data_IF_016129721801
#
_entry.id   IF_016129721801
#
_cell.length_a   1.000
_cell.length_b   1.000
_cell.length_c   1.000
_cell.angle_alpha   90.00
_cell.angle_beta   90.00
_cell.angle_gamma   90.00
#
_symmetry.space_group_name_H-M   'P 1'
#
loop_
_entity.id
_entity.type
_entity.pdbx_description
1 polymer ?
#
# COMPACT_ATOMS: atom_id res chain seq x y z
N UNK A 1 0.16 -5.22 -24.11
CA UNK A 1 -0.51 -6.41 -23.39
C UNK A 1 0.01 -6.89 -22.02
N UNK A 2 1.74 -7.10 -22.57
CA UNK A 2 2.67 -7.91 -21.33
C UNK A 2 2.37 -7.17 -20.48
N UNK A 3 2.70 -5.70 -20.05
CA UNK A 3 2.64 -5.12 -19.21
C UNK A 3 1.46 -4.54 -18.21
N UNK A 4 0.24 -4.33 -19.01
CA UNK A 4 -0.80 -4.39 -18.35
C UNK A 4 -0.89 -6.01 -17.68
N UNK A 5 -0.95 -6.79 -18.19
CA UNK A 5 -0.81 -8.13 -17.29
C UNK A 5 0.06 -8.13 -16.03
N UNK A 6 0.83 -8.10 -16.62
CA UNK A 6 2.44 -7.83 -15.34
C UNK A 6 1.76 -6.82 -14.15
N UNK A 7 1.44 -5.80 -14.59
CA UNK A 7 0.55 -4.85 -13.79
C UNK A 7 -0.87 -5.25 -12.99
N UNK A 8 -1.04 -6.12 -13.41
CA UNK A 8 -2.75 -6.73 -12.65
C UNK A 8 -1.97 -8.12 -11.95
N UNK A 9 -1.10 -8.49 -12.22
CA UNK A 9 -0.69 -9.86 -11.20
C UNK A 9 0.47 -9.11 -10.10
N UNK A 10 0.78 -7.99 -10.73
CA UNK A 10 1.36 -7.28 -9.30
C UNK A 10 0.66 -6.67 -8.29
N UNK A 11 -0.94 -6.21 -8.75
CA UNK A 11 -1.39 -5.15 -8.08
C UNK A 11 -2.54 -6.37 -7.25
N UNK A 12 -3.31 -7.65 -7.94
CA UNK A 12 -3.90 -8.47 -7.20
C UNK A 12 -3.57 -9.88 -6.90
N UNK A 13 -2.33 -10.28 -7.34
CA UNK A 13 -1.65 -11.34 -7.17
C UNK A 13 -1.89 -11.27 -5.51
N UNK A 14 -1.90 -13.02 -5.04
CA UNK A 14 -1.71 -12.87 -3.56
C UNK A 14 -0.31 -13.66 -3.17
N UNK A 15 0.14 -14.16 -4.41
CA UNK A 15 1.52 -15.06 -4.31
C UNK A 15 1.55 -16.13 -4.67
N UNK A 16 2.43 -16.74 -4.79
CA UNK A 16 2.62 -18.15 -5.54
C UNK A 16 2.26 -19.23 -4.89
N UNK A 17 1.98 -19.36 -3.74
CA UNK A 17 1.75 -20.93 -3.12
C UNK A 17 0.51 -21.21 -3.62
N UNK A 18 -0.75 -21.16 -4.92
CA UNK A 18 -1.79 -21.04 -5.55
C UNK A 18 -1.75 -21.45 -6.06
N UNK A 19 -0.26 -20.89 -7.34
CA UNK A 19 0.10 -21.09 -8.72
C UNK A 19 1.01 -21.98 -8.98
N UNK A 20 0.69 -23.34 -9.78
CA UNK A 20 0.73 -24.41 -10.39
C UNK A 20 1.49 -24.33 -11.82
N UNK A 21 2.42 -24.00 -12.05
CA UNK A 21 3.09 -24.05 -13.08
C UNK A 21 2.92 -24.85 -14.20
N UNK A 22 3.33 -25.95 -13.37
CA UNK A 22 3.25 -27.20 -14.83
C UNK A 22 4.59 -27.27 -15.03
N UNK A 23 5.61 -27.16 -15.03
CA UNK A 23 7.15 -26.39 -15.46
C UNK A 23 7.10 -25.73 -16.82
N UNK A 24 5.88 -25.08 -17.14
CA UNK A 24 5.95 -23.69 -17.95
C UNK A 24 7.13 -23.07 -17.55
N UNK A 25 7.37 -22.72 -18.55
CA UNK A 25 8.75 -21.28 -18.57
C UNK A 25 8.21 -19.70 -17.78
N UNK A 26 6.94 -19.56 -17.79
CA UNK A 26 6.07 -19.05 -17.05
C UNK A 26 6.83 -19.04 -15.34
N UNK A 27 6.89 -19.23 -14.85
CA UNK A 27 7.32 -19.60 -13.59
C UNK A 27 8.74 -18.64 -12.94
N UNK A 28 9.87 -18.62 -13.76
CA UNK A 28 10.49 -17.43 -13.56
C UNK A 28 10.10 -16.10 -13.88
N UNK A 29 9.06 -15.71 -14.74
CA UNK A 29 8.10 -14.76 -15.01
C UNK A 29 7.35 -14.20 -13.62
N UNK A 30 6.71 -15.36 -13.14
CA UNK A 30 5.74 -14.77 -12.02
C UNK A 30 6.59 -14.78 -11.15
N UNK A 31 7.73 -15.81 -10.38
CA UNK A 31 8.29 -15.45 -9.41
C UNK A 31 8.90 -13.72 -9.87
N UNK A 32 9.33 -13.20 -10.49
CA UNK A 32 9.75 -11.96 -10.51
C UNK A 32 8.84 -10.40 -10.11
N UNK A 33 7.54 -11.32 -10.68
CA UNK A 33 6.96 -10.40 -10.92
C UNK A 33 6.36 -10.23 -8.85
N UNK A 34 6.18 -11.64 -8.58
CA UNK A 34 6.08 -11.53 -7.24
C UNK A 34 6.98 -11.22 -5.96
N UNK A 35 8.26 -11.06 -6.73
CA UNK A 35 9.23 -10.00 -6.37
C UNK A 35 8.86 -8.86 -6.26
N UNK A 36 8.46 -8.19 -7.13
CA UNK A 36 7.95 -6.84 -7.12
C UNK A 36 6.56 -6.18 -6.24
N UNK A 37 6.21 -7.70 -6.36
CA UNK A 37 4.73 -7.11 -5.52
C UNK A 37 5.11 -7.00 -3.88
N UNK A 38 6.35 -8.25 -3.44
CA UNK A 38 6.37 -8.19 -2.05
C UNK A 38 7.01 -7.11 -1.60
N UNK A 39 7.99 -6.08 -2.80
CA UNK A 39 8.92 -4.86 -2.82
C UNK A 39 8.02 -3.91 -2.06
N UNK A 40 6.60 -4.00 -3.00
CA UNK A 40 5.85 -2.88 -2.26
C UNK A 40 5.35 -2.62 -0.66
N UNK A 41 5.20 -3.87 -0.07
CA UNK A 41 4.74 -3.58 1.10
C UNK A 41 5.41 -3.04 1.94
N UNK A 42 7.08 -3.42 2.33
CA UNK A 42 7.92 -2.62 2.85
C UNK A 42 7.76 -1.12 2.46
N UNK A 43 7.53 -0.36 1.08
CA UNK A 43 6.93 0.50 0.69
C UNK A 43 6.34 1.20 1.63
N UNK A 44 4.89 0.69 1.52
CA UNK A 44 3.20 0.94 2.13
C UNK A 44 4.08 1.10 4.04
N UNK A 45 4.92 0.02 4.36
CA UNK A 45 4.85 0.25 5.92
C UNK A 45 5.60 1.03 6.51
N UNK A 46 6.81 1.05 5.94
CA UNK A 46 7.72 2.16 6.09
C UNK A 46 7.14 3.77 6.06
N UNK A 47 6.61 4.13 5.07
CA UNK A 47 6.04 4.92 4.84
C UNK A 47 4.87 5.49 5.47
N UNK A 48 3.71 4.11 6.38
CA UNK A 48 2.67 4.72 7.56
C UNK A 48 3.89 5.29 8.36
N UNK A 49 4.74 4.38 8.56
CA UNK A 49 5.61 4.62 9.99
C UNK A 49 6.19 6.14 9.90
N UNK A 50 6.67 6.61 8.76
CA UNK A 50 7.03 7.99 8.32
C UNK A 50 5.92 8.60 8.78
N UNK A 51 5.12 8.85 8.45
CA UNK A 51 3.43 9.54 8.47
C UNK A 51 2.99 9.58 10.20
N UNK A 52 3.59 8.60 10.92
CA UNK A 52 3.14 8.57 12.17
C UNK A 52 4.27 9.40 12.77
N UNK A 53 5.30 9.03 12.54
CA UNK A 53 6.63 9.82 13.09
C UNK A 53 6.20 11.48 12.49
N UNK A 54 6.10 12.11 11.50
CA UNK A 54 5.85 13.26 11.28
C UNK A 54 4.63 13.70 11.66
N UNK A 55 3.53 13.22 12.27
CA UNK A 55 2.08 13.76 13.06
C UNK A 55 2.54 14.27 14.16
N UNK A 56 3.57 13.18 14.69
CA UNK A 56 3.87 13.39 16.46
C UNK A 56 5.13 14.27 16.44
N UNK A 57 5.49 14.57 15.46
CA UNK A 57 6.53 16.00 15.22
C UNK A 57 5.69 17.03 15.49
N UNK A 58 4.59 17.19 14.50
CA UNK A 58 3.71 18.32 13.77
C UNK A 58 4.00 18.83 12.97
N UNK A 59 4.64 18.61 11.65
CA UNK A 59 5.16 18.54 11.00
C UNK A 59 4.35 18.37 9.36
N UNK A 60 2.98 17.49 10.11
CA UNK A 60 2.28 17.44 9.14
C UNK A 60 0.56 17.22 10.01
N UNK A 61 -0.28 17.91 8.84
CA UNK A 61 -1.59 17.51 9.35
C UNK A 61 -2.07 19.10 10.34
N UNK A 62 -3.01 20.23 9.93
CA UNK A 62 -3.61 21.24 9.97
C UNK A 62 -2.90 22.12 11.63
N UNK A 63 -3.46 21.29 12.36
CA UNK A 63 -3.20 21.26 13.90
C UNK A 63 -3.33 20.34 14.94
N UNK A 64 -3.10 20.53 16.32
CA UNK A 64 -3.12 19.47 17.33
C UNK A 64 -3.94 18.74 17.43
N UNK A 65 -5.45 19.42 17.42
CA UNK A 65 -6.37 17.84 16.89
C UNK A 65 -6.30 17.10 16.48
N UNK A 66 -5.99 17.47 15.15
CA UNK A 66 -6.16 16.54 13.56
C UNK A 66 -4.72 15.71 13.71
N UNK A 67 -3.89 16.50 14.26
CA UNK A 67 -2.60 15.50 14.80
C UNK A 67 -3.34 14.18 15.32
N UNK A 68 -3.47 14.40 16.52
CA UNK A 68 -3.56 13.63 17.51
C UNK A 68 -5.27 12.58 16.85
N UNK A 69 -6.08 13.10 16.45
CA UNK A 69 -6.64 11.97 15.33
C UNK A 69 -6.21 11.35 14.45
N UNK A 70 -5.27 11.95 13.93
CA UNK A 70 -4.77 11.02 12.65
C UNK A 70 -3.78 10.28 13.22
N UNK A 71 -2.75 10.30 14.65
CA UNK A 71 -2.27 9.45 14.84
C UNK A 71 -3.31 7.96 15.21
N UNK A 72 -3.97 8.44 16.14
CA UNK A 72 -5.00 7.17 16.43
C UNK A 72 -5.56 6.66 15.82
N UNK A 73 -6.08 6.85 14.31
CA UNK A 73 -6.45 6.55 12.99
C UNK A 73 -5.85 5.07 12.60
N UNK A 74 -3.93 5.92 12.54
CA UNK A 74 -3.31 4.97 11.76
C UNK A 74 -2.73 3.69 12.41
N UNK A 75 -2.70 4.36 13.83
CA UNK A 75 -2.33 3.24 15.31
C UNK A 75 -3.58 1.97 14.73
N UNK A 76 -4.97 2.32 14.84
CA UNK A 76 -6.12 1.80 14.39
C UNK A 76 -6.35 0.67 13.33
N UNK A 77 -5.96 1.51 12.28
CA UNK A 77 -5.70 0.67 10.98
C UNK A 77 -4.62 -0.08 10.88
N UNK A 78 -3.29 0.08 11.40
CA UNK A 78 -2.50 -0.57 11.28
C UNK A 78 -3.03 -1.98 12.46
N UNK A 79 -3.22 -1.65 13.27
CA UNK A 79 -3.94 -3.02 14.59
C UNK A 79 -4.63 -3.80 13.71
N UNK A 80 -5.84 -3.35 12.71
CA UNK A 80 -7.14 -4.06 11.76
C UNK A 80 -5.96 -5.06 10.93
N UNK A 81 -5.41 -3.55 10.53
CA UNK A 81 -4.10 -4.48 8.50
C UNK A 81 -3.66 -5.84 9.75
N UNK A 82 -2.95 -6.14 10.99
CA UNK A 82 -2.21 -6.67 11.42
C UNK A 82 -3.27 -7.89 11.66
N UNK A 83 -4.89 -7.81 12.28
CA UNK A 83 -5.60 -9.18 12.52
C UNK A 83 -6.05 -9.42 11.19
N UNK A 84 -6.03 -8.71 9.83
CA UNK A 84 -6.63 -9.40 9.04
C UNK A 84 -5.46 -9.87 7.58
N UNK A 85 -4.24 -9.29 7.99
CA UNK A 85 -3.32 -10.21 7.21
C UNK A 85 -2.05 -10.66 8.17
N UNK A 86 -2.41 -11.01 8.90
CA UNK A 86 -1.17 -11.14 10.20
C UNK A 86 -0.51 -10.77 10.00
N UNK A 87 0.77 -11.18 10.21
CA UNK A 87 2.10 -10.40 10.51
C UNK A 87 2.87 -10.00 9.07
N UNK A 88 1.89 -9.16 8.12
CA UNK A 88 2.17 -8.97 7.07
C UNK A 88 3.72 -7.70 6.91
N UNK A 89 4.41 -7.29 7.99
CA UNK A 89 5.31 -6.87 8.26
C UNK A 89 6.74 -7.79 7.61
N UNK A 90 6.41 -9.21 7.59
CA UNK A 90 7.66 -10.00 7.97
C UNK A 90 6.97 -11.49 6.54
N UNK A 91 5.69 -11.61 6.36
CA UNK A 91 5.15 -12.98 5.50
C UNK A 91 4.30 -12.00 4.61
N UNK A 92 4.16 -11.66 3.23
CA UNK A 92 3.67 -11.09 2.53
C UNK A 92 2.54 -12.66 2.21
N UNK A 93 2.38 -13.23 2.60
CA UNK A 93 1.82 -14.70 1.67
C UNK A 93 0.08 -14.26 1.68
N UNK A 94 -0.21 -14.29 0.75
CA UNK A 94 -1.80 -14.31 0.51
C UNK A 94 -2.49 -13.17 1.11
N UNK A 95 -1.75 -11.91 0.22
CA UNK A 95 -1.69 -10.58 0.49
C UNK A 95 -1.66 -9.91 -0.94
N UNK A 96 -2.71 -8.98 -1.51
CA UNK A 96 -2.43 -8.27 -2.59
C UNK A 96 -2.05 -6.83 -2.41
N UNK A 97 -1.83 -6.05 -2.88
CA UNK A 97 -1.30 -4.54 -3.26
C UNK A 97 -2.66 -3.59 -2.98
N UNK A 98 -3.49 -4.47 -3.85
CA UNK A 98 -5.29 -3.88 -3.94
C UNK A 98 -5.97 -4.20 -2.61
N UNK A 99 -5.50 -5.27 -1.93
CA UNK A 99 -6.28 -5.70 -0.77
C UNK A 99 -5.55 -4.38 0.34
N UNK A 100 -4.58 -4.09 0.19
CA UNK A 100 -3.90 -3.41 1.23
C UNK A 100 -4.41 -2.01 1.23
N UNK A 101 -4.74 -1.73 -0.42
CA UNK A 101 -4.81 0.04 -0.61
C UNK A 101 -6.33 0.23 -0.42
N UNK A 102 -7.22 -1.14 -0.60
CA UNK A 102 -8.85 -1.05 -0.48
C UNK A 102 -8.86 -1.46 0.93
N UNK A 103 -8.25 -1.23 2.06
CA UNK A 103 -8.60 -1.57 3.55
C UNK A 103 -7.71 -0.21 4.05
N UNK A 104 -6.77 0.38 3.43
CA UNK A 104 -6.25 1.83 4.00
C UNK A 104 -7.45 2.49 3.30
N UNK A 105 -8.22 2.64 2.08
CA UNK A 105 -9.56 3.56 2.12
C UNK A 105 -10.70 2.95 2.42
N UNK A 106 -10.97 2.26 3.09
CA UNK A 106 -11.84 1.83 4.30
C UNK A 106 -11.72 2.54 5.03
N UNK A 107 -11.01 2.85 6.31
CA UNK A 107 -10.95 3.56 6.84
C UNK A 107 -11.39 5.28 6.56
N UNK A 108 -12.47 5.21 6.55
CA UNK A 108 -13.00 6.74 6.44
C UNK A 108 -12.22 7.89 7.40
N UNK A 109 -11.93 8.97 7.04
CA UNK A 109 -11.61 9.99 7.55
C UNK A 109 -12.41 10.35 8.55
N UNK A 110 -11.97 10.29 9.96
CA UNK A 110 -12.86 10.53 10.96
C UNK A 110 -14.14 12.12 10.54
N UNK A 111 -15.54 12.31 10.69
CA UNK A 111 -16.08 13.10 10.13
C UNK A 111 -16.10 14.20 11.35
N UNK A 112 -14.43 14.45 11.65
CA UNK A 112 -14.53 15.65 13.00
C UNK A 112 -15.36 16.74 12.69
N UNK A 113 -15.82 17.48 13.39
CA UNK A 113 -16.01 18.87 13.41
C UNK A 113 -15.04 19.70 14.41
N UNK A 114 -14.30 20.39 13.84
CA UNK A 114 -13.17 21.30 14.96
C UNK A 114 -15.06 22.34 15.56
N UNK A 115 -14.68 22.32 16.74
CA UNK A 115 -15.80 22.94 17.74
C UNK A 115 -14.78 24.64 17.44
N UNK A 116 -13.75 24.82 17.12
CA UNK A 116 -13.24 26.17 17.31
C UNK A 116 -13.30 26.61 16.04
N UNK A 117 -13.11 25.99 15.06
CA UNK A 117 -13.28 25.94 13.43
C UNK A 117 -15.34 26.22 12.84
N UNK A 118 -15.97 26.80 13.87
CA UNK A 118 -17.51 27.23 13.47
C UNK A 118 -17.69 25.86 13.07
N UNK A 119 -17.76 24.50 13.06
CA UNK A 119 -18.34 23.08 12.51
C UNK A 119 -18.15 22.48 11.05
N UNK A 120 -16.74 23.75 10.55
CA UNK A 120 -16.24 23.32 9.15
C UNK A 120 -16.02 21.78 9.38
N UNK A 121 -16.37 21.34 8.10
CA UNK A 121 -15.38 19.18 7.91
C UNK A 121 -14.09 19.96 7.86
N UNK A 122 -13.27 18.93 8.56
CA UNK A 122 -11.98 19.42 8.37
C UNK A 122 -11.49 18.73 7.05
N UNK A 123 -10.77 19.93 6.67
CA UNK A 123 -10.05 19.54 5.30
C UNK A 123 -9.70 17.65 4.76
N UNK A 124 -10.59 17.93 3.76
CA UNK A 124 -10.16 16.66 2.85
C UNK A 124 -8.91 16.13 2.70
N UNK A 125 -7.82 17.07 2.60
CA UNK A 125 -6.57 16.52 2.46
C UNK A 125 -6.11 16.03 3.29
N UNK A 126 -6.32 15.86 4.48
CA UNK A 126 -5.68 15.31 6.24
C UNK A 126 -6.67 14.14 6.24
N UNK A 127 -6.76 13.47 5.78
CA UNK A 127 -6.71 11.43 5.55
C UNK A 127 -5.68 11.05 5.37
N UNK A 128 -5.53 9.61 6.39
CA UNK A 128 -4.77 8.79 6.08
C UNK A 128 -4.30 8.72 4.34
N UNK A 129 -5.60 8.18 3.90
CA UNK A 129 -5.74 8.29 2.55
C UNK A 129 -4.80 8.76 1.54
N UNK A 130 -5.29 10.34 1.70
CA UNK A 130 -4.81 11.49 0.69
C UNK A 130 -3.25 11.41 1.02
N UNK A 131 -2.79 11.23 2.51
CA UNK A 131 -1.33 11.28 2.58
C UNK A 131 -0.28 9.87 2.26
N UNK A 132 -0.60 9.01 1.76
CA UNK A 132 -0.77 7.66 1.48
C UNK A 132 -0.74 7.27 -0.34
N UNK A 133 -1.66 8.35 -1.35
CA UNK A 133 -1.95 8.73 -2.15
C UNK A 133 -0.38 8.79 -3.35
N UNK A 134 0.33 9.46 -2.59
CA UNK A 134 1.69 9.36 -3.33
C UNK A 134 2.24 8.74 -3.75
N UNK A 135 2.71 7.40 -2.42
CA UNK A 135 3.05 6.21 -2.04
C UNK A 135 2.95 4.99 -3.21
N UNK A 136 1.06 5.30 -3.23
CA UNK A 136 0.18 4.29 -3.99
C UNK A 136 0.56 4.81 -5.73
N UNK A 137 0.76 5.99 -5.83
CA UNK A 137 0.89 6.53 -7.30
C UNK A 137 2.30 5.86 -8.06
N UNK A 138 3.25 6.25 -6.64
CA UNK A 138 4.61 5.45 -7.18
C UNK A 138 4.86 3.76 -7.48
N UNK A 139 4.10 3.56 -6.61
CA UNK A 139 4.11 1.93 -6.19
C UNK A 139 3.52 1.30 -7.95
N UNK A 140 2.50 2.27 -8.64
CA UNK A 140 1.99 1.58 -9.37
C UNK A 140 2.66 2.19 -10.85
N UNK A 141 3.22 3.45 -10.67
CA UNK A 141 4.53 3.67 -11.77
C UNK A 141 5.21 2.88 -11.63
N UNK A 142 5.83 1.79 -11.01
CA UNK A 142 7.43 1.00 -10.92
C UNK A 142 6.43 -0.11 -10.95
N UNK A 143 5.26 -0.73 -11.42
CA UNK A 143 4.49 -1.75 -12.03
C UNK A 143 4.83 -1.59 -13.20
N UNK A 144 3.96 -0.42 -13.97
CA UNK A 144 3.74 0.23 -15.45
C UNK A 144 5.49 -0.35 -15.99
N UNK A 145 6.19 -0.33 -15.50
CA UNK A 145 7.29 -0.22 -15.73
C UNK A 145 8.08 -1.57 -16.20
N UNK A 146 7.19 -2.50 -15.81
CA UNK A 146 7.92 -3.62 -16.48
C UNK A 146 7.50 -4.17 -17.74
N UNK A 147 8.26 -4.37 -18.33
CA UNK A 147 8.79 -5.01 -19.87
C UNK A 147 8.73 -6.46 -20.10
N UNK A 148 8.78 -7.07 -21.17
CA UNK A 148 8.77 -8.25 -21.46
C UNK A 148 10.43 -8.99 -21.49
N UNK A 149 11.20 -7.52 -21.95
CA UNK A 149 12.48 -7.65 -22.24
C UNK A 149 13.31 -8.44 -20.29
N UNK A 150 12.33 -7.63 -19.55
CA UNK A 150 13.13 -7.95 -18.15
C UNK A 150 12.97 -9.05 -17.56
N UNK A 151 12.11 -10.28 -18.27
CA UNK A 151 11.92 -11.57 -17.92
C UNK A 151 12.30 -12.73 -19.15
N UNK A 152 12.85 -12.00 -20.10
CA UNK A 152 13.43 -12.95 -20.97
C UNK A 152 14.48 -13.55 -20.53
N UNK A 153 15.16 -14.59 -20.70
CA UNK A 153 16.26 -14.82 -20.32
C UNK A 153 17.69 -14.41 -21.31
N UNK A 154 18.49 -13.78 -20.60
CA UNK A 154 19.86 -13.67 -21.38
C UNK A 154 20.26 -14.77 -22.25
N UNK A 155 20.10 -14.72 -23.92
CA UNK A 155 20.82 -15.62 -24.61
C UNK A 155 22.55 -15.46 -24.28
N UNK A 156 22.56 -16.96 -23.79
CA UNK A 156 24.25 -17.03 -23.43
C UNK A 156 25.06 -17.80 -24.66
#
# INVERSE_FOLDING_TARGET
MFSSMAQLVMEHGEGLEHVETNDLPIATILEKLDKKRQWSFPVVFNQLNHLRGELLQGRMGCNRKCRDMLVGRLDAAKNEMNKKFGNWDRKHKGISVGLVVSTLDSYASPKWRDPDEKGRVHSRDCSIKSLMQPTFNEIKEEFKKAKLTDFQAKKV
#
